data_IF_481014255365
#
_entry.id   IF_481014255365
#
_cell.length_a   1.000
_cell.length_b   1.000
_cell.length_c   1.000
_cell.angle_alpha   90.00
_cell.angle_beta   90.00
_cell.angle_gamma   90.00
#
_symmetry.space_group_name_H-M   'P 1'
#
loop_
_entity.id
_entity.type
_entity.pdbx_description
1 polymer ?
#
# COMPACT_ATOMS: atom_id res chain seq x y z
N UNK A 1 -11.15 45.07 32.90
CA UNK A 1 -11.82 44.55 31.42
C UNK A 1 -10.47 43.37 30.57
N UNK A 2 -9.91 44.29 30.31
CA UNK A 2 -8.24 43.16 29.43
C UNK A 2 -7.46 42.74 30.47
N UNK A 3 -7.86 42.36 31.74
CA UNK A 3 -6.97 41.64 33.05
C UNK A 3 -7.48 40.56 32.87
N UNK A 4 -8.98 40.32 33.11
CA UNK A 4 -9.96 38.85 32.72
C UNK A 4 -9.91 38.45 32.04
N UNK A 5 -10.13 39.11 30.61
CA UNK A 5 -9.89 38.71 29.61
C UNK A 5 -8.41 37.45 29.12
N UNK A 6 -7.44 37.89 29.35
CA UNK A 6 -6.42 37.12 29.48
C UNK A 6 -6.35 36.25 30.86
N UNK A 7 -6.70 36.31 31.80
CA UNK A 7 -6.97 35.26 32.37
C UNK A 7 -8.16 34.21 32.31
N UNK A 8 -9.20 34.53 31.55
CA UNK A 8 -9.94 33.30 31.14
C UNK A 8 -9.13 32.28 29.86
N UNK A 9 -8.57 33.36 29.10
CA UNK A 9 -7.87 32.65 27.90
C UNK A 9 -7.10 31.83 28.48
N UNK A 10 -6.39 32.12 29.62
CA UNK A 10 -4.92 31.32 29.92
C UNK A 10 -5.40 30.26 30.96
N UNK A 11 -6.91 30.11 31.44
CA UNK A 11 -7.33 28.86 31.43
C UNK A 11 -8.00 28.28 30.91
N UNK A 12 -8.84 28.07 29.57
CA UNK A 12 -8.89 27.65 28.45
C UNK A 12 -8.27 26.81 27.93
N UNK A 13 -6.53 27.64 27.49
CA UNK A 13 -6.09 27.10 26.45
C UNK A 13 -5.04 25.27 27.94
N UNK A 14 -5.19 26.26 29.08
CA UNK A 14 -4.79 24.93 29.89
C UNK A 14 -5.62 23.86 29.86
N UNK A 15 -7.03 23.90 29.93
CA UNK A 15 -7.97 22.80 29.38
C UNK A 15 -8.09 22.40 28.88
N UNK A 16 -7.55 22.94 27.85
CA UNK A 16 -7.71 22.32 26.04
C UNK A 16 -6.45 21.75 26.27
N UNK A 17 -5.15 22.36 26.13
CA UNK A 17 -3.90 21.20 26.71
C UNK A 17 -3.69 20.03 27.69
N UNK A 18 -4.76 19.92 28.74
CA UNK A 18 -5.15 19.00 29.54
C UNK A 18 -6.11 17.78 29.32
N UNK A 19 -7.10 18.54 28.34
CA UNK A 19 -7.34 17.18 27.45
C UNK A 19 -6.87 16.35 26.71
N UNK A 20 -5.88 17.09 25.64
CA UNK A 20 -5.07 16.64 24.75
C UNK A 20 -4.13 15.38 25.81
N UNK A 21 -3.58 15.30 27.13
CA UNK A 21 -3.12 14.66 27.53
C UNK A 21 -3.91 13.66 28.10
N UNK A 22 -5.13 13.62 28.15
CA UNK A 22 -5.89 12.64 29.14
C UNK A 22 -6.29 11.92 28.04
N UNK A 23 -6.20 11.92 26.68
CA UNK A 23 -6.23 10.60 25.63
C UNK A 23 -5.03 9.69 25.64
N UNK A 24 -5.28 8.74 26.39
CA UNK A 24 -4.02 7.63 26.33
C UNK A 24 -3.89 7.29 24.81
N UNK A 25 -2.78 7.63 24.25
CA UNK A 25 -2.04 7.82 23.35
C UNK A 25 -2.02 6.10 23.40
N UNK A 26 -2.82 4.97 23.35
CA UNK A 26 -2.45 3.65 22.85
C UNK A 26 -1.27 4.02 21.95
N UNK A 27 -0.56 3.94 21.73
CA UNK A 27 0.42 3.18 20.74
C UNK A 27 -0.43 1.97 20.35
N UNK A 28 -0.64 2.11 19.01
CA UNK A 28 -1.43 0.71 18.41
C UNK A 28 -0.73 -0.46 19.01
N UNK A 29 -0.78 -1.06 19.46
CA UNK A 29 0.11 -2.75 19.59
C UNK A 29 -0.08 -2.99 17.85
N UNK A 30 1.14 -3.12 17.47
CA UNK A 30 0.96 -3.29 15.78
C UNK A 30 0.15 -4.92 15.97
N UNK A 31 -1.13 -5.26 15.43
CA UNK A 31 -1.80 -5.77 15.38
C UNK A 31 -0.79 -7.22 14.60
N UNK A 32 -0.85 -8.52 15.55
CA UNK A 32 0.06 -9.02 14.79
C UNK A 32 -0.96 -10.12 13.45
N UNK A 33 0.03 -10.44 12.84
CA UNK A 33 -0.56 -11.15 11.59
C UNK A 33 -1.48 -12.54 12.14
N UNK A 34 -1.45 -12.95 12.65
CA UNK A 34 -2.55 -14.47 13.87
C UNK A 34 -4.00 -13.66 13.83
N UNK A 35 -3.86 -12.28 14.66
CA UNK A 35 -5.24 -11.90 14.96
C UNK A 35 -5.72 -11.05 13.63
N UNK A 36 -4.98 -10.87 12.64
CA UNK A 36 -5.51 -10.09 11.46
C UNK A 36 -5.96 -11.41 10.74
N UNK A 37 -5.60 -12.14 10.84
CA UNK A 37 -6.00 -13.48 10.30
C UNK A 37 -7.39 -14.34 10.48
N UNK A 38 -7.25 -14.35 12.09
CA UNK A 38 -8.39 -14.60 12.93
C UNK A 38 -9.50 -13.57 12.68
N UNK A 39 -9.36 -12.44 12.54
CA UNK A 39 -10.63 -11.47 12.33
C UNK A 39 -11.00 -11.46 10.92
N UNK A 40 -10.14 -11.80 9.54
CA UNK A 40 -10.60 -11.83 8.32
C UNK A 40 -11.14 -13.17 8.25
N UNK A 41 -10.89 -14.08 8.94
CA UNK A 41 -11.52 -15.68 8.86
C UNK A 41 -12.73 -15.23 9.38
N UNK A 42 -13.29 -14.42 10.53
CA UNK A 42 -14.33 -14.42 11.48
C UNK A 42 -15.48 -13.31 10.31
N UNK A 43 -14.76 -12.54 9.56
CA UNK A 43 -15.28 -11.63 8.66
C UNK A 43 -15.87 -12.18 7.72
N UNK A 44 -14.85 -13.30 6.56
CA UNK A 44 -15.19 -14.36 5.97
C UNK A 44 -16.85 -15.19 5.94
N UNK A 45 -16.47 -15.77 7.46
CA UNK A 45 -17.59 -16.32 7.82
C UNK A 45 -18.99 -15.54 7.53
N UNK A 46 -18.93 -14.16 8.27
CA UNK A 46 -20.45 -13.23 8.06
C UNK A 46 -20.71 -13.07 6.86
N UNK A 47 -19.62 -12.70 5.74
CA UNK A 47 -20.10 -12.89 4.19
C UNK A 47 -20.61 -13.91 3.89
N UNK A 48 -20.30 -15.12 4.40
CA UNK A 48 -20.94 -16.37 4.39
C UNK A 48 -22.70 -16.31 4.40
N UNK A 49 -22.36 -16.23 5.75
CA UNK A 49 -24.34 -15.70 6.06
C UNK A 49 -25.08 -15.08 5.71
N UNK A 50 -24.38 -13.69 5.05
CA UNK A 50 -24.86 -12.45 4.56
C UNK A 50 -25.39 -13.11 3.30
N UNK A 51 -23.93 -13.89 2.57
CA UNK A 51 -24.57 -14.52 1.03
C UNK A 51 -25.81 -15.37 1.54
N UNK A 52 -25.88 -16.01 1.95
CA UNK A 52 -26.92 -17.29 2.14
C UNK A 52 -27.96 -16.63 2.49
N UNK A 53 -27.87 -15.90 3.24
CA UNK A 53 -29.30 -15.06 3.88
C UNK A 53 -29.87 -14.41 2.82
N UNK A 54 -28.96 -13.41 1.94
CA UNK A 54 -29.77 -12.71 0.65
C UNK A 54 -30.27 -13.80 -0.43
N UNK A 55 -30.01 -14.81 -0.49
CA UNK A 55 -30.48 -15.51 -2.31
C UNK A 55 -29.63 -14.86 -2.93
N UNK A 56 -28.52 -14.33 -2.95
CA UNK A 56 -27.61 -13.67 -3.81
C UNK A 56 -26.86 -14.51 -4.95
N UNK A 57 -25.97 -14.51 -5.32
CA UNK A 57 -24.78 -14.71 -5.58
C UNK A 57 -23.43 -13.80 -5.64
N UNK A 58 -23.94 -13.48 -4.52
CA UNK A 58 -22.23 -12.55 -3.83
C UNK A 58 -21.65 -13.66 -3.92
N UNK A 59 -20.11 -13.54 -4.14
CA UNK A 59 -19.09 -14.23 -3.79
C UNK A 59 -18.48 -13.55 -2.29
N UNK A 60 -18.27 -14.47 -1.61
CA UNK A 60 -18.45 -14.43 0.17
C UNK A 60 -16.97 -13.68 -0.21
N UNK A 61 -15.96 -13.63 -0.76
CA UNK A 61 -14.50 -13.72 -0.95
C UNK A 61 -14.42 -12.54 -1.45
N UNK A 62 -15.54 -11.66 -2.18
CA UNK A 62 -15.41 -10.72 -2.69
C UNK A 62 -15.95 -9.40 -1.84
N UNK A 63 -16.74 -10.08 -0.75
CA UNK A 63 -17.27 -8.91 0.29
C UNK A 63 -16.25 -8.87 1.21
N UNK A 64 -15.22 -10.14 1.44
CA UNK A 64 -14.53 -9.59 2.47
C UNK A 64 -13.28 -8.56 1.92
N UNK A 65 -12.98 -9.10 0.90
CA UNK A 65 -12.15 -7.95 -0.06
C UNK A 65 -12.09 -6.64 0.22
N UNK A 66 -13.64 -6.47 -0.19
CA UNK A 66 -14.43 -5.07 -0.23
C UNK A 66 -14.53 -4.64 0.53
N UNK A 67 -14.80 -5.09 1.80
CA UNK A 67 -15.28 -4.83 3.04
C UNK A 67 -13.90 -4.32 3.77
N UNK A 68 -12.96 -4.64 3.80
CA UNK A 68 -11.40 -4.64 4.21
C UNK A 68 -10.43 -3.53 3.30
N UNK A 69 -10.78 -3.23 1.94
CA UNK A 69 -9.84 -2.67 1.87
C UNK A 69 -11.08 -0.82 1.35
N UNK A 70 -11.96 -0.84 1.98
CA UNK A 70 -13.05 0.19 1.89
C UNK A 70 -12.47 1.58 2.34
N UNK A 71 -11.57 1.82 3.22
CA UNK A 71 -10.96 2.75 4.01
C UNK A 71 -10.28 3.58 2.91
N UNK A 72 -8.88 2.63 2.10
CA UNK A 72 -8.37 2.82 1.40
C UNK A 72 -8.06 3.11 -0.24
N UNK A 73 -8.78 1.58 -0.56
CA UNK A 73 -8.65 1.58 -1.94
C UNK A 73 -10.36 1.57 -2.61
N UNK A 74 -10.56 2.41 -2.58
CA UNK A 74 -12.54 2.26 -2.22
C UNK A 74 -12.81 3.21 -3.37
N UNK A 75 -12.32 4.13 -4.18
CA UNK A 75 -12.26 4.82 -5.71
C UNK A 75 -12.98 4.33 -6.45
N UNK A 76 -13.18 5.17 -7.77
CA UNK A 76 -14.00 4.70 -8.97
C UNK A 76 -13.13 3.56 -9.75
N UNK A 77 -11.61 3.87 -9.49
CA UNK A 77 -10.88 3.01 -10.36
C UNK A 77 -10.87 1.60 -9.53
N UNK A 78 -10.62 1.69 -8.09
CA UNK A 78 -10.48 0.16 -7.61
C UNK A 78 -11.54 -0.28 -7.85
N UNK A 79 -13.04 0.28 -7.85
CA UNK A 79 -14.49 -0.15 -7.89
C UNK A 79 -15.06 -0.75 -9.21
N UNK A 80 -13.96 -0.29 -10.36
CA UNK A 80 -13.87 -1.27 -11.47
C UNK A 80 -13.61 -2.18 -11.72
N UNK A 81 -12.72 -2.63 -10.92
CA UNK A 81 -11.75 -3.64 -10.51
C UNK A 81 -12.37 -4.64 -9.82
N UNK A 82 -12.48 -4.36 -8.82
CA UNK A 82 -12.95 -5.59 -7.54
C UNK A 82 -14.50 -5.10 -7.08
N UNK A 83 -15.28 -3.95 -7.78
CA UNK A 83 -16.74 -3.49 -7.33
C UNK A 83 -16.98 -3.36 -6.34
N UNK A 84 -18.02 -1.98 -6.02
CA UNK A 84 -18.15 -1.02 -4.67
C UNK A 84 -18.23 -2.28 -3.65
N UNK A 85 -17.56 -1.53 -2.58
CA UNK A 85 -17.86 -2.34 -1.26
C UNK A 85 -19.67 -1.94 -1.11
N UNK A 86 -20.10 -2.78 -0.17
CA UNK A 86 -21.12 -2.89 0.07
C UNK A 86 -22.12 -2.43 1.24
N UNK A 87 -22.71 -1.07 1.34
CA UNK A 87 -22.90 -0.74 2.70
C UNK A 87 -23.86 -1.84 3.91
N UNK A 88 -24.78 -2.59 3.09
CA UNK A 88 -25.57 -3.21 3.58
C UNK A 88 -24.65 -4.52 3.82
N UNK A 89 -23.83 -4.73 3.46
CA UNK A 89 -22.94 -5.80 4.01
C UNK A 89 -22.22 -4.78 5.56
N UNK A 90 -21.65 -4.03 5.32
CA UNK A 90 -20.92 -3.22 5.93
C UNK A 90 -21.74 -3.30 7.52
N UNK A 91 -22.80 -2.57 7.47
CA UNK A 91 -24.10 -2.80 8.21
C UNK A 91 -24.73 -4.00 9.21
N UNK A 92 -24.33 -4.75 8.26
CA UNK A 92 -24.97 -6.79 8.47
C UNK A 92 -23.68 -6.52 9.82
N UNK A 93 -22.19 -6.43 9.37
CA UNK A 93 -21.27 -6.66 10.17
C UNK A 93 -20.94 -6.27 11.14
N UNK A 94 -21.12 -4.53 10.98
CA UNK A 94 -21.50 -4.22 12.36
C UNK A 94 -22.13 -4.00 13.28
N UNK A 95 -23.40 -4.58 13.12
CA UNK A 95 -24.62 -5.43 13.92
C UNK A 95 -24.11 -6.60 14.74
N UNK A 96 -22.98 -7.66 14.08
CA UNK A 96 -22.63 -8.69 14.29
C UNK A 96 -21.89 -9.02 15.24
N UNK A 97 -20.72 -7.83 14.17
CA UNK A 97 -19.35 -7.77 15.35
C UNK A 97 -18.48 -6.53 14.91
N UNK A 98 -18.66 -5.35 15.40
CA UNK A 98 -18.10 -4.04 15.23
C UNK A 98 -16.82 -3.69 15.45
N UNK A 99 -15.97 -4.90 16.10
CA UNK A 99 -14.44 -4.75 16.13
C UNK A 99 -14.33 -4.83 14.95
N UNK A 100 -14.79 -5.44 14.12
CA UNK A 100 -13.99 -6.08 12.75
C UNK A 100 -14.03 -4.57 11.80
N UNK A 101 -14.28 -3.64 11.71
CA UNK A 101 -13.86 -2.29 11.37
C UNK A 101 -12.64 -1.97 11.47
N UNK A 102 -11.99 -2.51 12.47
CA UNK A 102 -10.10 -2.26 12.46
C UNK A 102 -9.07 -2.79 11.31
N UNK A 103 -10.11 -3.80 10.55
CA UNK A 103 -9.48 -4.79 9.48
C UNK A 103 -9.41 -3.42 8.37
N UNK A 104 -10.00 -2.53 8.42
CA UNK A 104 -10.72 -1.62 7.16
C UNK A 104 -8.96 -0.53 7.54
N UNK A 105 -8.49 -0.28 8.68
CA UNK A 105 -7.41 0.83 9.43
C UNK A 105 -6.15 0.27 9.95
N UNK A 106 -6.53 -1.51 9.26
CA UNK A 106 -5.15 -1.84 9.73
C UNK A 106 -3.94 -1.63 8.91
N UNK A 107 -2.51 -1.24 9.17
CA UNK A 107 -1.54 -0.88 8.65
C UNK A 107 -0.64 -2.16 8.38
N UNK A 108 0.86 -1.49 8.40
CA UNK A 108 1.51 -2.84 8.93
C UNK A 108 1.51 -4.03 9.60
N UNK A 109 1.52 -5.58 9.23
CA UNK A 109 1.55 -6.89 10.14
C UNK A 109 2.74 -7.19 9.75
N UNK A 110 3.40 -7.80 10.99
CA UNK A 110 4.79 -8.61 11.18
C UNK A 110 4.29 -10.36 10.35
N UNK A 111 5.09 -10.47 9.07
CA UNK A 111 5.37 -11.48 8.67
C UNK A 111 5.94 -12.35 9.53
N UNK A 112 5.60 -13.85 10.06
CA UNK A 112 6.01 -14.22 11.40
C UNK A 112 7.35 -15.45 10.79
N UNK A 113 7.27 -15.36 9.36
CA UNK A 113 8.42 -16.29 9.05
C UNK A 113 10.17 -15.62 9.25
N UNK A 114 9.67 -14.32 8.68
CA UNK A 114 10.89 -12.97 8.45
C UNK A 114 10.96 -11.87 9.32
N UNK A 115 10.09 -12.01 9.77
CA UNK A 115 10.13 -10.76 10.69
C UNK A 115 9.64 -9.39 10.10
N UNK A 116 9.74 -9.21 8.67
CA UNK A 116 9.47 -7.74 7.85
C UNK A 116 7.98 -7.69 8.13
N UNK A 117 7.80 -6.41 7.80
CA UNK A 117 6.64 -5.68 7.45
C UNK A 117 5.37 -5.53 6.49
N UNK A 118 4.43 -6.22 6.23
CA UNK A 118 3.60 -5.87 4.98
C UNK A 118 2.46 -5.18 5.04
N UNK A 119 2.20 -4.49 4.04
CA UNK A 119 1.21 -3.50 4.54
C UNK A 119 -0.09 -4.75 4.21
N UNK A 120 -0.96 -4.85 5.29
CA UNK A 120 -1.92 -5.46 5.00
C UNK A 120 -3.17 -5.36 4.45
N UNK A 121 -3.49 -4.00 4.64
CA UNK A 121 -4.84 -3.62 3.62
C UNK A 121 -4.42 -3.08 1.90
N UNK A 122 -2.94 -3.16 2.03
CA UNK A 122 -2.71 -3.16 0.47
C UNK A 122 -2.39 -4.34 -0.20
N UNK A 123 -1.92 -5.58 0.76
CA UNK A 123 -1.97 -6.81 0.61
C UNK A 123 -3.37 -7.35 -0.15
N UNK A 124 -4.38 -7.24 0.82
CA UNK A 124 -5.65 -7.56 0.50
C UNK A 124 -6.52 -7.29 -0.50
N UNK A 125 -5.89 -5.73 -0.77
CA UNK A 125 -6.25 -5.47 -2.20
C UNK A 125 -6.07 -5.98 -3.45
N UNK A 126 -4.28 -6.47 -3.34
CA UNK A 126 -3.63 -6.60 -4.43
C UNK A 126 -4.18 -7.98 -4.49
N UNK A 127 -4.51 -9.49 -3.72
CA UNK A 127 -5.02 -10.32 -3.91
C UNK A 127 -6.05 -10.22 -4.73
N UNK A 128 -7.01 -9.28 -4.05
CA UNK A 128 -8.32 -9.56 -5.18
C UNK A 128 -7.89 -8.80 -6.52
N UNK A 129 -7.32 -7.85 -6.58
CA UNK A 129 -6.95 -7.20 -8.08
C UNK A 129 -6.28 -8.49 -8.90
N UNK A 130 -5.54 -9.75 -8.34
CA UNK A 130 -4.72 -10.77 -9.51
C UNK A 130 -5.96 -11.92 -9.20
N UNK A 131 -6.97 -12.22 -8.22
CA UNK A 131 -7.71 -13.01 -8.62
C UNK A 131 -9.10 -12.21 -9.79
N UNK A 132 -9.02 -11.00 -9.72
CA UNK A 132 -9.97 -10.48 -10.82
C UNK A 132 -8.62 -10.17 -11.56
N UNK A 133 -7.74 -10.91 -11.92
CA UNK A 133 -6.99 -11.15 -13.04
C UNK A 133 -6.00 -9.86 -13.58
N UNK A 134 -6.12 -8.57 -12.93
CA UNK A 134 -5.10 -7.43 -12.80
C UNK A 134 -4.55 -6.93 -11.66
N UNK A 135 -3.21 -8.02 -11.92
CA UNK A 135 -2.16 -8.05 -10.88
C UNK A 135 -1.22 -6.79 -11.46
N UNK A 136 -0.92 -6.70 -12.50
CA UNK A 136 -0.19 -5.42 -12.64
C UNK A 136 -0.09 -4.02 -12.48
N UNK A 137 -1.39 -3.62 -12.69
CA UNK A 137 -1.90 -2.61 -12.79
C UNK A 137 -2.10 -1.77 -10.94
N UNK A 138 -2.29 -2.85 -10.47
CA UNK A 138 -2.83 -3.12 -9.10
C UNK A 138 -2.06 -3.32 -7.74
N UNK A 139 -0.81 -3.82 -8.37
CA UNK A 139 0.07 -4.61 -7.62
C UNK A 139 1.42 -3.20 -7.59
N UNK A 140 2.64 -4.36 -8.03
CA UNK A 140 3.60 -3.41 -8.42
C UNK A 140 3.59 -2.13 -9.58
N UNK A 141 3.02 -2.77 -10.67
CA UNK A 141 2.65 -1.64 -11.44
C UNK A 141 2.27 -0.15 -11.11
N UNK A 142 1.06 -0.25 -9.97
CA UNK A 142 0.42 1.12 -9.77
C UNK A 142 1.79 1.90 -8.92
N UNK A 143 2.14 1.24 -7.95
CA UNK A 143 3.58 1.97 -7.35
C UNK A 143 4.82 2.18 -8.28
N UNK A 144 5.11 1.14 -9.29
CA UNK A 144 5.84 1.90 -9.82
C UNK A 144 5.37 3.31 -10.68
N UNK A 145 4.34 3.36 -11.45
CA UNK A 145 3.79 4.24 -12.26
C UNK A 145 3.85 5.99 -11.13
N UNK A 146 3.73 6.00 -9.91
CA UNK A 146 3.29 6.51 -8.77
C UNK A 146 4.91 7.35 -8.22
N UNK A 147 5.59 6.19 -8.03
CA UNK A 147 6.94 6.58 -7.86
C UNK A 147 7.94 7.00 -9.09
N UNK A 148 7.92 6.66 -10.55
CA UNK A 148 8.37 7.26 -11.77
C UNK A 148 7.64 8.78 -11.90
N UNK A 149 6.44 9.17 -11.63
CA UNK A 149 5.41 10.35 -11.72
C UNK A 149 6.36 11.30 -10.86
N UNK A 150 7.05 10.82 -9.15
CA UNK A 150 7.72 11.62 -8.86
C UNK A 150 8.53 12.36 -9.59
N UNK A 151 9.62 12.30 -10.32
CA UNK A 151 10.51 12.45 -11.01
C UNK A 151 10.53 12.77 -12.07
N UNK A 152 8.82 13.00 -13.06
CA UNK A 152 8.87 13.17 -14.03
C UNK A 152 9.27 14.67 -14.12
N UNK A 153 10.20 14.57 -15.40
CA UNK A 153 10.28 15.69 -16.17
C UNK A 153 11.71 16.36 -16.07
N UNK A 154 12.42 15.76 -15.19
CA UNK A 154 14.00 15.67 -14.56
C UNK A 154 14.70 15.92 -15.90
N UNK A 155 14.53 15.50 -16.85
CA UNK A 155 15.27 15.76 -18.58
C UNK A 155 16.65 14.43 -17.78
N UNK A 156 16.65 13.78 -17.07
CA UNK A 156 17.70 12.47 -16.90
C UNK A 156 16.91 11.60 -17.74
N UNK A 157 18.56 11.03 -18.54
CA UNK A 157 18.09 9.22 -19.35
C UNK A 157 17.49 8.09 -17.75
N UNK A 158 17.32 6.95 -18.33
CA UNK A 158 17.16 5.72 -17.52
C UNK A 158 17.87 5.90 -16.46
N UNK A 159 19.28 5.96 -16.52
CA UNK A 159 20.16 5.52 -15.58
C UNK A 159 20.44 6.57 -14.26
N UNK A 160 19.61 7.80 -14.96
CA UNK A 160 19.86 8.62 -14.01
C UNK A 160 18.61 8.79 -13.42
N UNK A 161 17.36 8.27 -13.75
CA UNK A 161 16.15 8.31 -13.07
C UNK A 161 16.38 6.92 -12.26
N UNK A 162 17.03 5.63 -12.40
CA UNK A 162 17.18 4.55 -11.37
C UNK A 162 18.27 5.38 -10.37
N UNK A 163 19.65 6.27 -10.74
CA UNK A 163 20.24 7.14 -9.62
C UNK A 163 18.97 7.62 -8.29
N UNK A 164 17.98 8.44 -9.11
CA UNK A 164 17.36 9.24 -8.26
C UNK A 164 16.36 8.46 -7.70
N UNK A 165 15.73 7.27 -8.07
CA UNK A 165 14.87 6.59 -7.17
C UNK A 165 15.20 5.13 -6.27
N UNK A 166 16.25 4.62 -6.97
CA UNK A 166 16.95 4.10 -5.87
C UNK A 166 16.85 3.98 -4.43
N UNK A 167 16.90 4.95 -3.58
CA UNK A 167 16.91 5.43 -2.41
C UNK A 167 15.32 5.11 -2.10
N UNK A 168 14.67 5.35 -2.62
CA UNK A 168 13.10 5.19 -2.09
C UNK A 168 12.74 3.92 -2.77
N UNK A 169 13.08 3.12 -3.69
CA UNK A 169 12.92 2.18 -4.20
C UNK A 169 12.75 0.88 -2.99
N UNK A 170 11.47 0.05 -2.64
CA UNK A 170 11.90 -0.58 -1.50
C UNK A 170 12.75 -0.09 -0.43
N UNK A 171 11.85 0.95 0.30
CA UNK A 171 12.68 1.32 1.27
C UNK A 171 12.06 1.07 2.82
N UNK A 172 13.02 1.24 3.74
CA UNK A 172 12.57 0.75 4.99
C UNK A 172 11.26 1.52 5.44
N UNK A 173 11.99 2.82 5.25
CA UNK A 173 11.59 4.25 5.58
C UNK A 173 10.27 4.39 5.06
N UNK A 174 8.92 3.78 5.18
CA UNK A 174 7.78 4.17 5.42
C UNK A 174 7.19 5.83 4.79
N UNK A 175 7.73 6.45 5.16
CA UNK A 175 7.49 7.89 5.50
C UNK A 175 8.47 8.65 4.37
N UNK A 176 9.37 7.67 3.46
CA UNK A 176 9.89 8.38 2.84
C UNK A 176 9.39 8.08 1.29
N UNK A 177 9.11 7.13 1.21
CA UNK A 177 9.04 6.50 -0.48
C UNK A 177 6.74 6.71 -0.73
N UNK A 178 7.23 6.48 -1.89
CA UNK A 178 5.74 6.04 -2.18
C UNK A 178 5.52 4.43 -3.34
N UNK A 179 6.72 4.03 -2.14
CA UNK A 179 7.17 2.36 -2.98
C UNK A 179 7.72 1.98 -1.38
N UNK A 180 8.03 1.74 -0.08
CA UNK A 180 8.54 1.23 0.94
C UNK A 180 8.36 -0.61 0.65
N UNK A 181 9.57 -0.81 1.86
CA UNK A 181 9.83 -2.65 1.47
C UNK A 181 8.16 -3.17 1.81
N UNK A 182 7.31 -2.49 3.07
CA UNK A 182 5.91 -3.11 3.05
C UNK A 182 4.96 -3.31 1.58
N UNK A 183 4.85 -2.14 0.97
CA UNK A 183 3.82 -2.36 -0.14
C UNK A 183 4.71 -3.08 -0.95
N UNK A 184 5.87 -2.90 -1.49
CA UNK A 184 6.54 -4.29 -2.44
C UNK A 184 6.37 -5.81 -2.00
N UNK A 185 6.31 -5.94 -0.21
CA UNK A 185 6.01 -7.21 -0.13
C UNK A 185 4.80 -7.53 -0.07
N UNK A 186 3.46 -6.46 -0.44
CA UNK A 186 2.50 -6.97 -0.46
C UNK A 186 2.21 -6.86 -1.78
N UNK A 187 3.05 -6.11 -2.33
CA UNK A 187 2.50 -6.75 -3.97
C UNK A 187 3.16 -7.54 -4.52
N UNK A 188 4.30 -8.45 -4.06
CA UNK A 188 4.24 -9.51 -4.56
C UNK A 188 3.82 -10.65 -3.92
N UNK A 189 3.69 -10.38 -2.58
CA UNK A 189 2.66 -11.51 -2.03
C UNK A 189 1.32 -11.42 -2.65
N UNK A 190 0.55 -10.43 -3.15
CA UNK A 190 -0.75 -10.28 -3.14
C UNK A 190 -0.63 -11.03 -4.78
N UNK A 191 -0.03 -10.77 -5.25
CA UNK A 191 0.08 -11.88 -6.75
C UNK A 191 0.23 -13.00 -6.44
N UNK A 192 1.31 -13.10 -5.61
CA UNK A 192 1.69 -14.99 -5.49
C UNK A 192 0.38 -15.90 -4.39
N UNK A 193 -0.44 -15.02 -3.50
CA UNK A 193 -1.78 -15.44 -3.09
C UNK A 193 -2.83 -15.08 -3.91
N UNK A 194 -3.07 -14.38 -4.85
CA UNK A 194 -4.24 -13.71 -5.75
C UNK A 194 -4.09 -15.31 -6.41
N UNK A 195 -3.31 -15.48 -7.08
CA UNK A 195 -3.30 -16.43 -8.23
C UNK A 195 -3.83 -17.70 -8.24
N UNK A 196 -3.52 -18.28 -6.90
CA UNK A 196 -3.73 -19.72 -6.53
C UNK A 196 -5.70 -19.74 -5.97
N UNK A 197 -6.08 -18.29 -5.62
CA UNK A 197 -7.62 -18.60 -5.25
C UNK A 197 -8.43 -18.60 -6.10
N UNK A 198 -9.64 -19.59 -6.14
CA UNK A 198 -10.84 -19.52 -6.86
C UNK A 198 -12.05 -19.13 -5.98
N UNK A 199 -12.96 -19.53 -6.27
CA UNK A 199 -14.41 -19.07 -5.90
C UNK A 199 -14.32 -19.75 -4.24
N UNK A 200 -14.81 -19.31 -3.26
CA UNK A 200 -15.18 -19.99 -2.35
C UNK A 200 -13.84 -20.11 -1.33
N UNK A 201 -12.52 -19.78 -2.38
CA UNK A 201 -11.28 -19.55 -1.17
C UNK A 201 -11.77 -19.08 0.19
N UNK A 202 -10.48 -19.83 0.94
CA UNK A 202 -10.53 -19.14 2.69
C UNK A 202 -9.25 -18.05 2.53
N UNK A 203 -9.35 -17.06 2.66
CA UNK A 203 -8.41 -15.91 2.86
C UNK A 203 -7.42 -15.60 3.57
N UNK A 204 -8.02 -16.27 4.69
CA UNK A 204 -7.16 -16.02 5.74
C UNK A 204 -6.29 -17.47 5.80
N UNK A 205 -7.20 -18.81 5.39
CA UNK A 205 -6.15 -19.61 5.14
C UNK A 205 -5.10 -19.63 4.19
N UNK A 206 -5.82 -18.97 3.14
CA UNK A 206 -4.75 -18.80 2.04
C UNK A 206 -3.27 -17.82 2.24
N UNK A 207 -3.55 -16.57 2.61
CA UNK A 207 -2.61 -16.00 3.21
C UNK A 207 -1.25 -16.37 4.38
N UNK A 208 -2.26 -17.16 5.76
CA UNK A 208 -1.63 -18.21 6.60
C UNK A 208 -0.78 -19.07 5.93
N UNK A 209 -1.09 -20.07 5.02
CA UNK A 209 -0.28 -21.27 4.45
C UNK A 209 1.21 -20.37 3.58
N UNK A 210 0.51 -19.20 2.66
CA UNK A 210 1.48 -18.84 2.28
C UNK A 210 2.79 -17.85 3.28
N UNK A 211 2.88 -17.45 4.10
CA UNK A 211 3.35 -16.81 4.80
C UNK A 211 4.64 -18.36 6.47
N UNK A 212 3.60 -19.65 6.07
CA UNK A 212 4.95 -20.31 6.68
C UNK A 212 6.24 -20.43 7.34
N UNK A 213 6.15 -20.55 5.82
CA UNK A 213 7.79 -20.73 5.17
C UNK A 213 7.77 -20.16 3.85
N UNK A 214 7.63 -18.81 4.35
CA UNK A 214 8.30 -17.91 3.06
C UNK A 214 10.06 -17.38 3.38
N UNK A 215 10.55 -16.93 2.23
CA UNK A 215 11.75 -16.76 1.99
C UNK A 215 11.67 -15.63 1.14
N UNK A 216 12.50 -14.93 0.91
CA UNK A 216 12.46 -13.79 -0.10
C UNK A 216 13.15 -14.47 -1.57
N UNK A 217 13.40 -15.67 -1.59
CA UNK A 217 13.81 -16.62 -2.66
C UNK A 217 12.50 -16.99 -3.00
N UNK A 218 11.51 -17.60 -2.30
CA UNK A 218 10.51 -18.48 -2.36
C UNK A 218 9.83 -17.27 -3.00
N UNK A 219 9.27 -16.33 -2.56
CA UNK A 219 8.59 -15.10 -3.09
C UNK A 219 8.53 -14.47 -4.04
N UNK A 220 9.90 -14.30 -4.58
CA UNK A 220 10.59 -13.70 -5.67
C UNK A 220 10.60 -14.87 -7.20
N UNK A 221 10.93 -16.11 -6.14
CA UNK A 221 10.68 -17.17 -7.82
C UNK A 221 9.40 -17.22 -7.92
N UNK A 222 8.23 -17.54 -7.02
CA UNK A 222 6.63 -17.66 -7.39
C UNK A 222 6.33 -16.17 -8.11
N UNK A 223 6.73 -15.16 -7.81
CA UNK A 223 6.15 -13.79 -8.46
C UNK A 223 6.63 -13.74 -9.61
N UNK A 224 7.77 -14.19 -10.00
CA UNK A 224 8.55 -14.17 -11.44
C UNK A 224 7.84 -15.06 -12.22
N UNK A 225 7.62 -16.11 -11.52
CA UNK A 225 6.90 -17.42 -12.55
C UNK A 225 5.75 -16.82 -12.92
N UNK A 226 4.94 -16.41 -11.74
CA UNK A 226 3.27 -15.81 -12.25
C UNK A 226 3.38 -14.64 -13.30
N UNK A 227 4.24 -13.98 -13.23
CA UNK A 227 4.28 -12.69 -14.21
C UNK A 227 4.71 -12.57 -15.05
N UNK A 228 5.89 -13.53 -15.12
CA UNK A 228 6.93 -13.60 -16.30
C UNK A 228 7.27 -14.50 -17.03
N UNK A 229 6.77 -15.90 -16.12
CA UNK A 229 6.67 -17.27 -16.80
C UNK A 229 8.49 -17.44 -16.19
N UNK A 230 8.89 -18.58 -17.10
CA UNK A 230 10.36 -18.72 -17.09
C UNK A 230 11.04 -17.64 -17.45
N UNK A 231 12.51 -17.52 -16.69
CA UNK A 231 13.12 -16.48 -16.51
C UNK A 231 14.63 -16.23 -16.07
N UNK A 232 15.54 -16.18 -17.11
CA UNK A 232 17.11 -16.12 -16.47
C UNK A 232 17.37 -14.54 -15.50
N UNK A 233 17.34 -14.69 -14.34
CA UNK A 233 17.32 -13.41 -13.51
C UNK A 233 18.79 -12.81 -13.92
N UNK A 234 19.83 -13.60 -13.97
CA UNK A 234 20.91 -13.66 -13.81
C UNK A 234 21.75 -12.85 -14.85
N UNK A 235 20.82 -12.59 -16.33
CA UNK A 235 20.81 -12.04 -17.52
C UNK A 235 20.23 -10.80 -17.78
N UNK A 236 20.52 -9.62 -16.49
CA UNK A 236 19.93 -8.47 -16.08
C UNK A 236 19.61 -8.04 -17.27
N UNK A 237 20.24 -7.53 -18.40
CA UNK A 237 20.03 -7.10 -19.47
C UNK A 237 18.57 -7.49 -20.09
N UNK A 238 18.54 -8.81 -20.83
CA UNK A 238 17.33 -9.63 -21.02
C UNK A 238 16.20 -9.67 -19.92
N UNK A 239 16.26 -9.72 -18.03
CA UNK A 239 15.38 -9.39 -17.80
C UNK A 239 14.37 -8.09 -17.04
N UNK A 240 15.49 -6.93 -17.54
CA UNK A 240 15.06 -5.98 -17.52
C UNK A 240 14.01 -5.57 -18.70
N UNK A 241 14.02 -5.95 -19.63
CA UNK A 241 13.59 -6.03 -21.17
C UNK A 241 12.61 -6.72 -20.92
N UNK A 242 12.55 -8.09 -20.19
CA UNK A 242 11.17 -8.69 -19.89
C UNK A 242 10.35 -8.23 -19.25
N UNK A 243 10.50 -7.39 -17.92
CA UNK A 243 9.83 -6.71 -17.04
C UNK A 243 9.42 -5.36 -17.87
N UNK A 244 9.66 -4.61 -18.57
CA UNK A 244 9.32 -3.51 -19.42
C UNK A 244 8.07 -3.86 -19.81
N UNK A 245 8.84 -5.32 -21.15
CA UNK A 245 7.29 -5.59 -21.99
C UNK A 245 6.21 -6.20 -21.58
N UNK A 246 6.72 -6.68 -20.61
CA UNK A 246 5.18 -7.16 -19.33
C UNK A 246 4.38 -5.60 -18.74
N UNK A 247 5.67 -4.65 -18.20
CA UNK A 247 4.21 -3.35 -17.77
C UNK A 247 3.84 -2.68 -18.71
N UNK A 248 4.66 -2.53 -19.70
CA UNK A 248 4.15 -1.68 -21.27
C UNK A 248 3.09 -2.26 -21.77
N UNK A 249 3.25 -3.52 -21.55
CA UNK A 249 2.02 -4.30 -22.88
C UNK A 249 0.72 -4.56 -21.42
N UNK A 250 0.81 -3.96 -20.46
CA UNK A 250 -0.56 -4.55 -19.28
C UNK A 250 -1.38 -3.71 -19.78
N UNK A 251 -2.79 -3.75 -20.02
CA UNK A 251 -3.69 -2.75 -20.49
C UNK A 251 -4.24 -2.01 -19.28
N UNK A 252 -3.88 -2.43 -17.97
CA UNK A 252 -4.93 -2.02 -16.93
C UNK A 252 -3.31 -0.60 -16.93
N UNK A 253 -2.52 -1.21 -16.68
CA UNK A 253 -1.14 0.20 -17.13
C UNK A 253 -1.26 1.20 -17.90
N UNK A 254 -1.82 0.89 -19.37
CA UNK A 254 -1.73 2.15 -20.25
C UNK A 254 -2.90 2.53 -20.50
N UNK A 255 -4.07 1.54 -19.85
CA UNK A 255 -5.38 2.66 -19.08
C UNK A 255 -5.26 3.95 -17.78
N UNK A 256 -4.30 3.36 -17.05
CA UNK A 256 -4.35 4.10 -15.89
C UNK A 256 -3.22 5.63 -16.50
N UNK A 257 -2.15 5.21 -17.14
CA UNK A 257 -1.12 6.44 -18.05
C UNK A 257 -2.06 7.40 -18.78
N UNK A 258 -2.72 6.73 -19.55
CA UNK A 258 -3.94 7.56 -20.71
C UNK A 258 -4.29 8.50 -19.89
N UNK A 259 -4.69 7.98 -19.03
CA UNK A 259 -6.48 8.98 -18.21
C UNK A 259 -5.33 10.08 -17.43
N UNK A 260 -4.21 9.36 -16.93
CA UNK A 260 -3.33 10.61 -16.52
C UNK A 260 -2.37 11.48 -17.50
N UNK A 261 -2.49 11.07 -18.74
CA UNK A 261 -1.91 11.55 -19.97
C UNK A 261 -0.64 11.70 -19.75
N UNK A 262 -0.28 10.64 -19.62
CA UNK A 262 1.77 10.16 -18.65
C UNK A 262 1.41 9.06 -20.33
N UNK A 263 0.83 8.65 -21.05
CA UNK A 263 0.70 8.17 -22.39
C UNK A 263 -0.26 8.63 -23.59
N UNK A 264 0.18 8.63 -24.46
CA UNK A 264 -0.32 9.22 -25.39
C UNK A 264 -0.36 7.98 -27.40
N UNK A 265 -1.08 8.69 -27.99
CA UNK A 265 -0.81 8.05 -29.51
C UNK A 265 0.35 8.65 -30.38
N UNK A 266 1.33 7.87 -30.94
CA UNK A 266 1.85 8.80 -31.60
C UNK A 266 1.41 8.73 -33.18
N UNK A 267 1.80 8.95 -34.44
CA UNK A 267 1.37 9.40 -35.42
C UNK A 267 0.90 8.11 -36.24
N UNK A 268 1.23 6.89 -35.66
CA UNK A 268 1.00 5.70 -36.16
C UNK A 268 -0.36 5.21 -35.40
N UNK A 269 -0.49 5.80 -34.28
CA UNK A 269 -1.70 5.39 -32.97
C UNK A 269 -1.14 4.41 -32.44
N UNK A 270 0.04 3.89 -32.26
CA UNK A 270 0.35 2.69 -31.01
C UNK A 270 0.28 4.02 -29.79
N UNK A 271 0.43 3.43 -28.40
CA UNK A 271 0.19 3.80 -27.39
C UNK A 271 1.61 4.34 -26.87
N UNK A 272 1.95 5.46 -26.60
CA UNK A 272 3.65 5.88 -26.02
C UNK A 272 3.72 6.02 -25.14
N UNK A 273 4.66 6.45 -24.44
CA UNK A 273 5.32 7.07 -23.07
C UNK A 273 5.15 8.52 -23.40
N UNK A 274 4.98 9.45 -22.88
CA UNK A 274 5.32 10.79 -23.31
C UNK A 274 6.52 11.39 -22.84
N UNK A 275 7.38 12.13 -23.62
CA UNK A 275 9.13 11.92 -23.34
C UNK A 275 9.13 12.64 -21.96
N UNK A 276 8.44 13.16 -21.21
CA UNK A 276 8.63 13.53 -19.87
C UNK A 276 8.72 12.27 -18.70
N UNK A 277 7.74 11.09 -19.13
CA UNK A 277 7.83 10.14 -18.53
C UNK A 277 8.29 8.59 -19.10
N UNK A 278 8.86 8.59 -20.11
CA UNK A 278 9.54 7.27 -20.53
C UNK A 278 10.93 6.92 -19.98
N UNK A 279 11.89 7.54 -19.36
CA UNK A 279 12.95 7.36 -18.70
C UNK A 279 12.34 6.88 -17.48
N UNK A 280 11.55 7.98 -16.47
CA UNK A 280 11.22 7.20 -15.02
C UNK A 280 10.49 6.19 -15.20
N UNK A 281 9.96 5.84 -16.15
CA UNK A 281 9.04 4.61 -16.21
C UNK A 281 9.66 3.04 -16.58
N UNK A 282 11.04 3.38 -17.34
CA UNK A 282 11.63 2.57 -17.86
C UNK A 282 12.66 2.28 -16.38
N UNK A 283 13.02 3.47 -15.88
CA UNK A 283 13.68 3.06 -14.54
C UNK A 283 13.50 2.04 -13.25
N UNK A 284 11.90 2.87 -12.94
CA UNK A 284 11.32 1.96 -12.12
C UNK A 284 11.17 0.21 -12.59
N UNK A 285 10.90 -0.05 -13.89
CA UNK A 285 11.26 -1.58 -14.24
C UNK A 285 11.99 -1.98 -14.28
N UNK A 286 13.40 -1.33 -14.27
CA UNK A 286 14.51 -1.48 -14.36
C UNK A 286 14.75 -2.01 -12.90
N UNK A 287 14.93 -1.05 -11.80
CA UNK A 287 14.74 -1.19 -10.44
C UNK A 287 13.89 -2.44 -10.14
N UNK A 288 12.62 -2.90 -10.33
CA UNK A 288 11.90 -4.06 -10.05
C UNK A 288 12.68 -5.15 -11.12
N UNK A 289 13.10 -5.32 -11.93
CA UNK A 289 14.00 -6.60 -12.22
C UNK A 289 15.40 -6.90 -11.68
N UNK A 290 15.98 -5.77 -10.97
CA UNK A 290 17.13 -5.73 -10.49
C UNK A 290 17.02 -6.28 -9.18
N UNK A 291 15.70 -5.81 -8.22
CA UNK A 291 15.25 -6.39 -7.30
C UNK A 291 15.00 -7.80 -7.00
N UNK A 292 14.09 -7.95 -7.77
CA UNK A 292 14.15 -9.82 -8.26
C UNK A 292 15.19 -10.17 -8.27
N UNK A 293 15.97 -10.03 -9.62
CA UNK A 293 17.41 -10.33 -9.74
C UNK A 293 18.45 -10.88 -8.22
N UNK A 294 18.02 -10.14 -7.83
CA UNK A 294 19.21 -9.65 -6.20
C UNK A 294 18.73 -10.93 -5.16
N UNK A 295 17.17 -10.75 -4.72
CA UNK A 295 16.51 -12.12 -4.30
C UNK A 295 16.27 -13.46 -4.69
N UNK A 296 16.58 -13.53 -6.09
CA UNK A 296 17.09 -14.51 -6.80
C UNK A 296 18.78 -14.87 -6.78
N UNK A 297 19.22 -14.03 -6.34
CA UNK A 297 20.72 -14.45 -6.51
C UNK A 297 21.12 -14.53 -8.09
N UNK A 298 20.59 -13.92 -8.80
CA UNK A 298 20.88 -14.15 -10.70
C UNK A 298 19.83 -15.63 -10.99
N UNK A 299 19.39 -16.40 -10.56
CA UNK A 299 19.09 -17.76 -10.58
C UNK A 299 17.72 -18.07 -11.53
N UNK A 300 18.28 -18.62 -12.37
CA UNK A 300 17.15 -18.88 -13.79
C UNK A 300 16.02 -19.51 -12.66
N UNK A 301 14.75 -19.03 -13.15
CA UNK A 301 13.36 -19.19 -12.86
C UNK A 301 12.57 -20.65 -13.70
N UNK A 302 12.32 -21.64 -12.92
CA UNK A 302 11.84 -22.62 -14.07
C UNK A 302 10.19 -23.09 -13.79
N UNK A 303 9.82 -23.97 -13.81
CA UNK A 303 8.52 -24.39 -13.97
C UNK A 303 9.05 -25.93 -12.45
N UNK A 304 10.05 -26.09 -13.21
CA UNK A 304 10.69 -27.32 -12.32
C UNK A 304 11.24 -26.84 -11.15
N UNK A 305 10.67 -28.19 -9.81
CA UNK A 305 11.81 -27.71 -8.73
C UNK A 305 13.12 -27.21 -8.41
N UNK A 306 13.47 -26.20 -7.93
CA UNK A 306 14.66 -25.83 -8.05
C UNK A 306 15.45 -27.07 -6.87
N UNK A 307 16.59 -27.66 -8.23
CA UNK A 307 17.75 -28.17 -8.19
C UNK A 307 18.36 -27.80 -6.29
N UNK A 308 18.27 -27.86 -5.55
CA UNK A 308 18.95 -27.84 -4.47
C UNK A 308 20.42 -28.17 -4.07
N UNK A 309 21.42 -27.18 -5.04
CA UNK A 309 22.53 -27.72 -5.16
C UNK A 309 23.32 -27.52 -3.56
N UNK A 310 23.37 -28.47 -2.65
CA UNK A 310 23.98 -28.63 -1.81
C UNK A 310 25.88 -28.59 -2.10
N UNK A 311 25.88 -27.34 -1.39
CA UNK A 311 27.47 -26.74 -0.79
C UNK A 311 28.75 -27.15 -1.37
N UNK A 312 29.35 -26.18 -1.98
CA UNK A 312 30.93 -27.02 -1.63
C UNK A 312 31.19 -24.84 -0.65
N UNK A 313 31.21 -25.38 0.38
CA UNK A 313 32.41 -24.87 1.90
C UNK A 313 33.75 -24.94 1.03
N UNK A 314 34.20 -23.21 1.17
CA UNK A 314 35.44 -23.07 1.63
C UNK A 314 36.65 -22.48 0.70
N UNK A 315 36.54 -21.23 0.91
CA UNK A 315 37.95 -19.88 0.93
C UNK A 315 37.58 -18.69 1.81
N UNK A 316 37.84 -19.14 3.06
CA UNK A 316 38.73 -17.92 4.08
C UNK A 316 39.17 -17.05 3.63
N UNK A 317 39.24 -15.65 3.26
CA UNK A 317 40.07 -15.14 3.10
C UNK A 317 39.86 -13.11 3.67
N UNK A 318 40.28 -12.77 4.13
CA UNK A 318 40.49 -11.40 5.53
C UNK A 318 40.32 -10.13 4.68
N UNK A 319 39.88 -9.30 5.39
CA UNK A 319 40.18 -8.10 5.60
C UNK A 319 40.15 -6.46 4.21
N UNK A 320 39.02 -5.99 4.44
CA UNK A 320 39.04 -4.60 4.35
C UNK A 320 37.73 -3.44 4.52
N UNK A 321 37.90 -2.70 5.83
CA UNK A 321 36.85 -1.53 6.37
C UNK A 321 36.77 -0.63 5.51
N UNK A 322 35.69 0.14 4.68
CA UNK A 322 35.94 1.04 4.32
C UNK A 322 34.91 1.82 5.13
N UNK A 323 35.61 3.11 5.00
CA UNK A 323 34.80 4.41 5.77
C UNK A 323 33.41 4.93 5.62
N UNK A 324 32.78 5.30 6.62
CA UNK A 324 31.32 6.31 6.19
C UNK A 324 31.97 7.62 5.77
N UNK A 325 31.12 8.25 4.71
CA UNK A 325 31.02 9.04 4.54
C UNK A 325 30.03 10.12 5.20
N UNK A 326 30.29 11.68 5.65
CA UNK A 326 28.71 12.49 6.31
C UNK A 326 27.59 12.44 5.45
N UNK A 327 27.23 13.33 6.38
CA UNK A 327 25.42 13.26 5.48
C UNK A 327 25.23 14.51 4.84
N UNK A 328 24.87 14.10 3.35
CA UNK A 328 24.76 15.34 2.92
C UNK A 328 23.38 15.72 3.13
N UNK A 329 23.34 17.13 3.56
CA UNK A 329 21.76 17.86 3.77
C UNK A 329 20.76 17.99 2.33
N UNK A 330 19.81 17.23 3.15
CA UNK A 330 18.22 17.00 2.17
C UNK A 330 17.61 17.69 1.41
N UNK A 331 17.22 18.80 0.52
CA UNK A 331 16.83 19.28 0.17
C UNK A 331 15.93 18.89 -0.99
N UNK A 332 15.08 18.16 -0.83
CA UNK A 332 13.72 17.93 -1.96
C UNK A 332 12.55 17.11 -0.77
N UNK A 333 11.07 17.66 -1.63
CA UNK A 333 10.19 17.89 -1.16
C UNK A 333 9.24 16.48 0.17
N UNK A 334 9.09 16.88 1.49
CA UNK A 334 8.45 15.85 2.07
C UNK A 334 6.77 15.91 1.49
N UNK A 335 6.66 14.64 0.75
CA UNK A 335 4.51 15.19 0.00
C UNK A 335 4.42 13.90 0.19
N UNK A 336 3.97 13.35 1.34
CA UNK A 336 2.97 12.16 1.80
C UNK A 336 2.19 12.58 3.07
N UNK A 337 0.79 13.16 2.54
CA UNK A 337 0.26 13.36 3.98
C UNK A 337 -0.22 12.29 4.61
N UNK A 338 -0.13 11.49 5.61
CA UNK A 338 -0.28 10.60 6.64
C UNK A 338 -1.62 10.20 6.59
N UNK A 339 -2.18 9.20 6.95
CA UNK A 339 -3.32 8.84 6.73
C UNK A 339 -4.63 9.40 8.20
N UNK A 340 -4.10 10.55 9.26
CA UNK A 340 -4.33 11.46 9.22
C UNK A 340 -5.15 12.10 8.59
N UNK A 341 -4.41 12.77 7.55
CA UNK A 341 -4.88 14.15 7.12
C UNK A 341 -5.99 13.80 6.41
N UNK A 342 -5.92 12.43 5.61
CA UNK A 342 -7.42 12.00 5.16
C UNK A 342 -8.06 11.72 5.65
N UNK A 343 -8.09 11.29 7.05
CA UNK A 343 -9.01 11.41 8.08
C UNK A 343 -9.91 13.06 8.41
N UNK A 344 -9.02 13.75 8.33
CA UNK A 344 -9.16 14.88 8.64
C UNK A 344 -9.78 15.97 7.53
N UNK A 345 -9.81 14.98 6.38
CA UNK A 345 -10.41 15.66 5.04
C UNK A 345 -12.06 15.03 5.53
N UNK A 346 -12.28 13.98 5.72
CA UNK A 346 -13.43 13.52 5.48
C UNK A 346 -14.37 13.94 7.03
N UNK A 347 -13.80 14.34 8.10
CA UNK A 347 -14.47 15.55 9.02
C UNK A 347 -13.76 16.86 9.05
N UNK A 348 -13.92 17.28 7.81
CA UNK A 348 -13.89 18.71 7.82
C UNK A 348 -14.76 19.28 8.38
N UNK A 349 -16.12 18.89 8.44
CA UNK A 349 -17.07 20.07 9.09
C UNK A 349 -16.80 19.89 10.70
N UNK A 350 -15.91 19.08 11.09
CA UNK A 350 -15.62 19.09 12.88
C UNK A 350 -15.40 20.49 13.48
N UNK A 351 -14.47 21.02 12.43
CA UNK A 351 -14.04 22.39 13.27
C UNK A 351 -14.96 23.40 12.87
N UNK A 352 -16.21 23.44 11.79
CA UNK A 352 -17.11 24.18 11.71
C UNK A 352 -18.21 24.28 12.67
N UNK A 353 -18.27 22.70 13.03
CA UNK A 353 -18.68 22.63 14.11
C UNK A 353 -18.39 22.90 15.67
N UNK A 354 -17.21 22.85 15.66
CA UNK A 354 -16.96 23.73 16.67
C UNK A 354 -16.78 24.91 17.01
N UNK A 355 -16.38 25.33 15.86
CA UNK A 355 -16.15 26.83 15.92
C UNK A 355 -17.65 27.58 15.37
N UNK A 356 -18.70 27.45 15.24
CA UNK A 356 -19.87 27.18 15.47
C UNK A 356 -20.45 27.42 17.27
N UNK A 357 -20.03 26.49 17.49
CA UNK A 357 -20.42 26.10 19.18
C UNK A 357 -19.65 27.53 20.07
N UNK A 358 -17.87 27.83 19.41
CA UNK A 358 -17.47 28.59 20.34
C UNK A 358 -18.22 29.64 19.76
N UNK A 359 -18.23 30.52 18.74
CA UNK A 359 -19.34 31.76 18.25
C UNK A 359 -20.32 31.58 19.00
N UNK A 360 -21.05 30.91 19.36
CA UNK A 360 -22.30 30.76 19.75
C UNK A 360 -22.53 31.47 21.36
N UNK A 361 -21.55 30.27 21.98
CA UNK A 361 -20.98 30.59 23.59
C UNK A 361 -20.38 32.39 23.83
N UNK A 362 -19.90 32.50 22.62
CA UNK A 362 -19.03 34.39 22.67
C UNK A 362 -20.19 34.95 22.56
N UNK A 363 -21.67 34.61 21.82
CA UNK A 363 -22.24 35.41 21.71
C UNK A 363 -23.42 35.52 22.87
N UNK A 364 -23.49 34.15 23.29
CA UNK A 364 -24.17 34.61 24.53
C UNK A 364 -24.04 35.31 25.70
N UNK A 365 -22.35 35.37 25.74
CA UNK A 365 -21.55 36.28 26.74
C UNK A 365 -21.81 37.39 26.40
N UNK A 366 -21.70 37.85 25.15
CA UNK A 366 -22.04 39.24 24.88
C UNK A 366 -23.20 39.77 25.37
N UNK A 367 -24.74 38.60 24.85
CA UNK A 367 -25.90 39.12 25.50
C UNK A 367 -25.69 39.02 26.75
N UNK A 368 -25.41 38.75 27.55
CA UNK A 368 -25.47 38.30 29.17
C UNK A 368 -24.23 39.53 29.45
N UNK A 369 -23.41 40.00 28.82
CA UNK A 369 -23.23 41.34 29.60
C UNK A 369 -23.81 42.38 28.76
N UNK A 370 -24.48 42.54 28.24
CA UNK A 370 -25.34 43.30 27.60
C UNK A 370 -26.56 44.01 28.67
N UNK A 371 -26.95 42.59 29.38
CA UNK A 371 -28.25 43.13 30.16
C UNK A 371 -28.26 43.72 31.56
N UNK A 372 -26.73 43.34 31.95
CA UNK A 372 -26.25 43.46 33.41
C UNK A 372 -25.67 44.88 33.97
N UNK A 373 -25.94 45.75 32.81
CA UNK A 373 -25.94 47.35 32.51
C UNK A 373 -27.30 48.09 33.17
#
# INVERSE_FOLDING_TARGET
MKQMIKRGLSALSAVLLAVCMLMPVYAAETASLADALDQTARLQQLAEEYAAGQQSESDPLMLTINYIRTQRYADASWDMILGAPSEEFAQFVAGQDPELEQLQTLENVQIPATGEPVDFVHLVAGIGATYKRMPVVCTWGGDCIQLAGSIQGTGADEEGCIQQLKPYFVCEDENASLMPQSDWLADLDGVNIGITLSSGSDLSEAIGQYYQDITDEKRARQFVLAQFGEADTGDREAFRQQVKDKFFADSGVQLLLLSQKQMTLDEERNIVAVDSMDAPLNAVCSLTADTLADMLGGAKVTEAPAQTSESQAGQTESGEQPTQPEPAQSTAPVLGQSSLAQTMQKHAWLPWALGGVVLFCLLVLVALSRKGR
#
